data_IF_022276433096
#
_entry.id   IF_022276433096
#
_cell.length_a   1.000
_cell.length_b   1.000
_cell.length_c   1.000
_cell.angle_alpha   90.00
_cell.angle_beta   90.00
_cell.angle_gamma   90.00
#
_symmetry.space_group_name_H-M   'P 1'
#
loop_
_entity.id
_entity.type
_entity.pdbx_description
1 polymer ?
#
# COMPACT_ATOMS: atom_id res chain seq x y z
N UNK A 1 -5.38 -13.84 9.99
CA UNK A 1 -5.82 -13.27 11.39
C UNK A 1 -5.97 -11.32 11.60
N UNK A 2 -7.03 -10.94 11.18
CA UNK A 2 -7.56 -9.63 11.55
C UNK A 2 -7.42 -9.13 12.70
N UNK A 3 -6.49 -8.26 12.84
CA UNK A 3 -5.89 -7.96 14.22
C UNK A 3 -6.97 -6.39 14.82
N UNK A 4 -7.84 -6.72 15.50
CA UNK A 4 -8.84 -5.98 15.96
C UNK A 4 -8.23 -5.15 17.04
N UNK A 5 -7.99 -3.91 16.78
CA UNK A 5 -7.03 -3.11 18.17
C UNK A 5 -5.83 -2.72 18.06
N UNK A 6 -4.81 -2.31 16.88
CA UNK A 6 -3.55 -1.88 16.75
C UNK A 6 -4.48 -0.24 15.79
N UNK A 7 -4.91 -0.58 14.59
CA UNK A 7 -5.40 0.44 13.56
C UNK A 7 -6.98 1.19 14.26
N UNK A 8 -6.83 1.85 14.75
CA UNK A 8 -8.11 2.60 14.24
C UNK A 8 -9.09 2.77 13.14
N UNK A 9 -10.22 3.02 12.95
CA UNK A 9 -10.93 2.62 11.96
C UNK A 9 -10.32 3.95 10.69
N UNK A 10 -10.29 4.90 11.39
CA UNK A 10 -9.76 5.73 10.19
C UNK A 10 -8.28 4.88 9.59
N UNK A 11 -7.58 4.75 10.57
CA UNK A 11 -5.88 4.59 9.67
C UNK A 11 -6.51 3.47 9.20
N UNK A 12 -7.21 2.33 9.28
CA UNK A 12 -7.56 1.55 8.52
C UNK A 12 -8.21 1.77 6.83
N UNK A 13 -9.15 2.63 7.05
CA UNK A 13 -10.04 2.93 6.04
C UNK A 13 -8.41 3.62 5.16
N UNK A 14 -7.76 4.35 5.54
CA UNK A 14 -6.97 5.25 4.51
C UNK A 14 -6.01 4.65 4.03
N UNK A 15 -5.72 3.25 4.82
CA UNK A 15 -4.47 2.10 4.71
C UNK A 15 -5.55 1.69 3.46
N UNK A 16 -6.47 0.93 3.64
CA UNK A 16 -7.59 0.46 2.38
C UNK A 16 -7.34 1.52 0.75
N UNK A 17 -7.17 2.87 1.36
CA UNK A 17 -7.66 3.81 -0.05
C UNK A 17 -5.93 3.39 -0.59
N UNK A 18 -5.20 3.69 0.19
CA UNK A 18 -3.69 3.55 -0.52
C UNK A 18 -3.72 2.38 -0.86
N UNK A 19 -3.79 1.37 -0.21
CA UNK A 19 -3.54 -0.29 -1.07
C UNK A 19 -4.52 -0.37 -2.79
N UNK A 20 -5.68 0.38 -2.84
CA UNK A 20 -6.72 0.12 -3.44
C UNK A 20 -5.62 1.09 -4.77
N UNK A 21 -5.15 2.31 -4.44
CA UNK A 21 -4.54 3.10 -5.34
C UNK A 21 -3.10 2.32 -5.70
N UNK A 22 -2.44 1.77 -4.57
CA UNK A 22 -0.89 1.32 -5.09
C UNK A 22 -1.46 -0.14 -6.06
N UNK A 23 -2.25 -0.69 -5.65
CA UNK A 23 -2.62 -1.84 -6.57
C UNK A 23 -3.08 -1.49 -8.40
N UNK A 24 -3.67 -0.70 -8.36
CA UNK A 24 -4.43 -0.13 -9.53
C UNK A 24 -3.35 0.91 -10.01
N UNK A 25 -2.50 0.44 -11.46
CA UNK A 25 -1.64 0.77 -12.29
C UNK A 25 -2.26 1.71 -12.88
N UNK A 26 -3.66 2.03 -13.18
CA UNK A 26 -4.02 3.38 -13.65
C UNK A 26 -4.64 4.30 -13.10
N UNK A 27 -4.42 4.18 -11.52
CA UNK A 27 -4.67 5.08 -10.19
C UNK A 27 -3.16 6.51 -10.53
N UNK A 28 -3.80 7.26 -10.59
CA UNK A 28 -2.49 8.74 -10.17
C UNK A 28 -1.42 7.66 -9.11
N UNK A 29 -1.56 7.32 -8.26
CA UNK A 29 -0.31 6.58 -7.95
C UNK A 29 0.16 5.79 -8.54
N UNK A 30 -0.23 4.79 -9.46
CA UNK A 30 0.21 3.99 -10.66
C UNK A 30 0.85 4.36 -12.02
N UNK A 31 0.38 6.03 -12.60
CA UNK A 31 1.10 6.91 -13.40
C UNK A 31 2.06 7.46 -13.11
N UNK A 32 2.23 7.94 -11.51
CA UNK A 32 3.55 8.69 -11.00
C UNK A 32 4.59 7.83 -10.61
N UNK A 33 3.96 6.30 -10.35
CA UNK A 33 4.92 5.24 -10.16
C UNK A 33 5.93 5.34 -11.58
N UNK A 34 4.86 5.06 -12.72
CA UNK A 34 5.53 4.87 -14.14
C UNK A 34 6.25 6.10 -14.64
N UNK A 35 5.82 7.03 -14.52
CA UNK A 35 6.41 8.29 -14.64
C UNK A 35 7.51 8.48 -14.07
N UNK A 36 8.21 8.28 -12.70
CA UNK A 36 9.25 8.27 -11.88
C UNK A 36 10.47 7.40 -12.22
N UNK A 37 9.56 6.30 -12.75
CA UNK A 37 10.70 5.06 -13.12
C UNK A 37 11.01 5.23 -14.72
N UNK A 38 10.38 5.84 -15.59
CA UNK A 38 10.80 6.19 -16.89
C UNK A 38 11.83 7.22 -16.75
N UNK A 39 11.68 8.50 -16.14
CA UNK A 39 12.85 9.57 -15.89
C UNK A 39 13.95 8.82 -15.27
N UNK A 40 13.76 7.56 -14.37
CA UNK A 40 15.10 6.86 -13.30
C UNK A 40 15.56 5.60 -14.68
N UNK A 41 15.14 5.11 -15.45
CA UNK A 41 15.75 4.71 -16.71
C UNK A 41 16.46 5.69 -17.80
N UNK A 42 15.81 6.76 -18.34
CA UNK A 42 16.10 7.98 -18.74
C UNK A 42 17.20 8.16 -18.07
N UNK A 43 17.72 8.68 -16.73
CA UNK A 43 18.87 9.12 -16.43
C UNK A 43 19.67 7.97 -16.15
N UNK A 44 19.74 6.63 -16.69
CA UNK A 44 20.33 5.26 -16.14
C UNK A 44 20.83 4.97 -17.39
N UNK A 45 20.02 5.29 -18.81
CA UNK A 45 20.85 4.82 -19.92
C UNK A 45 20.11 3.39 -19.63
N UNK A 46 19.39 2.84 -19.17
CA UNK A 46 18.18 1.23 -18.87
C UNK A 46 17.58 1.42 -19.64
N UNK A 47 16.87 0.03 -20.12
CA UNK A 47 15.98 -0.30 -21.08
C UNK A 47 14.84 -0.12 -20.35
N UNK A 48 13.71 0.25 -20.20
CA UNK A 48 12.65 0.31 -19.76
C UNK A 48 11.77 -0.78 -19.98
N UNK A 49 11.57 -1.31 -18.92
CA UNK A 49 10.88 -2.64 -18.75
C UNK A 49 9.44 -2.58 -18.00
N UNK A 50 8.67 -3.46 -17.46
CA UNK A 50 7.77 -3.10 -16.67
C UNK A 50 7.88 -2.64 -15.40
N UNK A 51 7.53 -1.32 -14.78
CA UNK A 51 8.07 -0.74 -13.63
C UNK A 51 8.01 -1.27 -12.41
N UNK A 52 6.91 -2.56 -12.14
CA UNK A 52 6.58 -3.49 -11.20
C UNK A 52 7.86 -4.53 -11.10
N UNK A 53 8.64 -4.88 -11.67
CA UNK A 53 9.89 -5.94 -11.76
C UNK A 53 10.81 -4.97 -10.72
N UNK A 54 11.30 -3.76 -10.54
CA UNK A 54 11.96 -3.17 -9.88
C UNK A 54 11.31 -2.77 -8.44
N UNK A 55 11.96 -2.17 -7.00
CA UNK A 55 11.85 -1.95 -6.42
C UNK A 55 11.17 -0.63 -6.17
N UNK A 56 10.21 -0.26 -5.31
CA UNK A 56 9.58 1.06 -5.73
C UNK A 56 9.53 0.75 -3.70
N UNK A 57 9.27 2.85 -3.90
CA UNK A 57 9.50 2.54 -1.89
C UNK A 57 7.95 3.60 -1.72
N UNK A 58 6.96 3.00 -1.43
CA UNK A 58 5.68 3.90 -1.03
C UNK A 58 5.55 4.77 0.05
N UNK A 59 5.48 5.74 0.31
CA UNK A 59 5.02 6.40 1.55
C UNK A 59 3.87 6.68 1.75
N UNK A 60 2.76 6.08 2.45
CA UNK A 60 1.35 6.54 2.75
C UNK A 60 1.35 7.07 3.75
N UNK A 61 0.68 8.50 4.07
CA UNK A 61 0.21 9.48 4.92
C UNK A 61 -0.73 9.30 5.49
N UNK A 62 -0.67 8.95 6.71
CA UNK A 62 -2.44 8.60 7.68
C UNK A 62 -2.38 10.91 7.97
N UNK A 63 -2.89 11.43 7.63
CA UNK A 63 -3.27 12.91 8.23
C UNK A 63 -4.23 12.62 9.53
N UNK A 64 -4.20 13.42 10.23
CA UNK A 64 -5.26 13.80 11.30
C UNK A 64 -6.62 13.86 10.89
N UNK A 65 -7.45 13.00 11.56
CA UNK A 65 -9.06 13.23 11.00
C UNK A 65 -9.46 14.65 10.81
N UNK A 66 -9.32 15.47 11.62
CA UNK A 66 -9.71 16.58 11.62
C UNK A 66 -8.66 17.36 10.63
N UNK A 67 -8.32 17.47 9.38
CA UNK A 67 -6.87 17.90 8.95
C UNK A 67 -7.96 18.71 7.97
N UNK A 68 -7.91 19.48 7.15
CA UNK A 68 -8.43 20.57 6.62
C UNK A 68 -7.51 20.66 5.29
N UNK A 69 -7.64 20.93 4.07
CA UNK A 69 -6.74 20.91 3.04
C UNK A 69 -7.52 22.21 2.12
N UNK A 70 -6.34 23.25 2.08
CA UNK A 70 -6.89 24.71 0.58
C UNK A 70 -7.02 23.90 -0.50
N UNK A 71 -8.77 23.71 -0.94
CA UNK A 71 -9.08 23.38 -1.66
C UNK A 71 -9.78 22.26 -2.52
N UNK A 72 -9.15 21.66 -1.55
CA UNK A 72 -10.10 19.94 -1.36
C UNK A 72 -10.07 19.24 -0.40
N UNK A 73 -11.20 18.36 -0.19
CA UNK A 73 -11.30 17.90 1.18
C UNK A 73 -10.69 16.34 1.46
N UNK A 74 -10.18 16.77 2.39
CA UNK A 74 -9.74 14.65 3.22
C UNK A 74 -9.86 13.78 2.38
N UNK A 75 -11.60 13.58 2.11
CA UNK A 75 -12.20 12.52 1.55
C UNK A 75 -12.13 12.65 0.36
N UNK A 76 -12.15 13.73 -0.39
CA UNK A 76 -11.74 13.90 -1.90
C UNK A 76 -10.23 13.61 -2.57
N UNK A 77 -9.26 14.25 -1.49
CA UNK A 77 -7.68 13.56 -1.66
C UNK A 77 -7.61 12.38 -1.44
N UNK A 78 -8.41 11.88 -0.43
CA UNK A 78 -7.98 10.27 -0.25
C UNK A 78 -8.49 9.53 -1.25
N UNK A 79 -9.25 9.49 -1.63
CA UNK A 79 -10.32 9.08 -2.91
C UNK A 79 -9.62 9.04 -4.42
N UNK A 80 -8.81 10.03 -4.53
CA UNK A 80 -7.41 10.40 -5.41
C UNK A 80 -6.59 9.58 -4.89
N UNK A 81 -5.93 9.16 -4.19
CA UNK A 81 -4.73 8.16 -3.67
C UNK A 81 -3.34 9.53 -3.41
N UNK A 82 -4.04 10.57 -2.71
CA UNK A 82 -2.89 11.73 -2.73
C UNK A 82 -2.36 11.74 -1.90
N UNK A 83 -2.51 10.74 -0.88
CA UNK A 83 -1.55 10.38 0.07
C UNK A 83 -0.83 9.45 0.21
N UNK A 84 -0.61 8.75 -0.72
CA UNK A 84 0.35 8.60 -1.46
C UNK A 84 1.52 8.75 -2.43
N UNK A 85 2.38 8.98 -1.77
CA UNK A 85 3.93 8.66 -2.79
C UNK A 85 4.84 7.61 -2.99
N UNK A 86 4.92 8.00 -4.22
CA UNK A 86 5.89 6.46 -4.84
C UNK A 86 7.14 7.15 -5.28
N UNK A 87 8.70 6.38 -5.01
CA UNK A 87 9.81 6.22 -5.86
C UNK A 87 10.22 5.40 -6.06
N UNK A 88 11.68 5.14 -6.91
CA UNK A 88 11.98 4.24 -7.29
C UNK A 88 13.39 3.99 -6.22
N UNK A 89 13.21 2.89 -5.89
CA UNK A 89 14.45 2.22 -5.21
C UNK A 89 15.51 2.20 -5.71
N UNK A 90 16.71 3.16 -5.32
CA UNK A 90 18.13 3.45 -6.25
C UNK A 90 19.28 2.56 -5.72
N UNK A 91 18.97 2.08 -4.34
CA UNK A 91 19.64 1.11 -3.50
C UNK A 91 19.23 0.31 -2.88
N UNK A 92 18.50 -0.99 -3.38
CA UNK A 92 18.03 -1.85 -2.09
C UNK A 92 18.72 -1.93 -0.94
N UNK A 93 19.74 -1.68 -1.09
CA UNK A 93 20.86 -2.53 -0.06
C UNK A 93 20.73 -1.00 1.37
N UNK A 94 20.17 -0.18 1.28
CA UNK A 94 19.70 0.91 2.31
C UNK A 94 18.55 0.57 2.95
N UNK A 95 17.43 -0.19 1.96
CA UNK A 95 16.46 -0.62 2.56
C UNK A 95 16.50 -1.83 3.73
N UNK A 96 15.70 -1.30 5.14
CA UNK A 96 15.55 -1.90 6.49
C UNK A 96 15.22 -3.49 6.32
N UNK A 97 14.56 -3.77 5.01
CA UNK A 97 13.73 -4.84 4.99
C UNK A 97 14.92 -5.42 3.69
N UNK A 98 14.62 -6.81 3.81
CA UNK A 98 15.22 -7.39 2.18
C UNK A 98 14.20 -7.83 1.80
N UNK A 99 13.52 -6.83 0.67
CA UNK A 99 12.95 -6.74 -0.38
C UNK A 99 13.12 -7.57 -1.55
N UNK A 100 12.47 -8.74 -1.81
CA UNK A 100 13.01 -9.09 -3.22
C UNK A 100 11.83 -8.82 -3.92
N UNK A 101 12.23 -9.09 -5.34
CA UNK A 101 11.30 -8.73 -6.43
C UNK A 101 9.82 -9.26 -6.67
N UNK A 102 8.96 -8.23 -6.95
CA UNK A 102 7.76 -8.51 -6.65
C UNK A 102 7.21 -8.32 -5.26
N UNK A 103 7.83 -7.48 -4.42
CA UNK A 103 7.35 -6.98 -3.33
C UNK A 103 8.18 -5.39 -3.49
N UNK A 104 7.47 -4.61 -2.73
CA UNK A 104 7.80 -2.93 -2.91
C UNK A 104 7.93 -2.66 -0.90
N UNK A 105 9.13 -1.82 -0.91
CA UNK A 105 8.86 -1.09 0.38
C UNK A 105 7.60 0.06 0.99
N UNK A 106 7.15 -0.28 2.07
CA UNK A 106 5.98 0.74 2.38
C UNK A 106 6.77 1.42 3.55
N UNK A 107 6.83 2.77 4.01
CA UNK A 107 6.59 3.41 4.91
C UNK A 107 5.20 4.11 5.12
N UNK A 108 5.14 3.83 6.33
CA UNK A 108 3.46 4.67 6.88
C UNK A 108 3.82 5.53 7.70
N UNK A 109 3.32 7.10 7.50
CA UNK A 109 3.58 8.33 8.33
C UNK A 109 2.60 8.68 8.91
N UNK A 110 2.29 8.84 9.80
CA UNK A 110 1.42 9.30 10.73
C UNK A 110 1.03 10.65 11.19
N UNK A 111 0.59 11.10 11.10
CA UNK A 111 0.49 12.99 11.93
C UNK A 111 -1.00 12.54 13.07
N UNK A 112 -0.34 13.08 14.44
CA UNK A 112 -1.12 12.98 15.76
C UNK A 112 -1.96 14.01 15.87
N UNK A 113 -1.41 15.04 15.36
CA UNK A 113 -2.21 16.72 15.98
C UNK A 113 -2.39 17.16 14.47
N UNK A 114 -3.37 17.81 14.26
CA UNK A 114 -4.02 19.17 13.26
C UNK A 114 -2.82 20.07 13.06
N UNK A 115 -1.94 20.26 11.72
CA UNK A 115 -1.25 20.73 11.07
C UNK A 115 0.48 19.76 11.83
N UNK A 116 0.17 18.95 12.58
CA UNK A 116 1.18 18.53 13.45
C UNK A 116 2.42 18.02 12.01
N UNK A 117 3.63 17.15 12.70
CA UNK A 117 4.33 16.58 11.82
C UNK A 117 4.05 15.14 11.84
N UNK A 118 4.28 14.66 10.30
CA UNK A 118 4.54 13.49 10.10
C UNK A 118 4.99 12.41 10.58
N UNK A 119 4.90 11.36 11.78
CA UNK A 119 6.13 10.41 12.25
C UNK A 119 5.95 8.85 11.38
N UNK A 120 6.67 8.15 11.90
CA UNK A 120 7.11 6.36 11.04
C UNK A 120 5.57 6.21 12.53
N UNK A 121 4.55 5.37 11.64
CA UNK A 121 3.76 4.30 12.30
C UNK A 121 3.57 3.13 12.01
N UNK A 122 4.36 2.39 10.51
CA UNK A 122 4.49 1.26 10.52
C UNK A 122 5.63 1.35 9.13
N UNK A 123 6.48 0.34 8.85
CA UNK A 123 7.02 -0.13 8.13
C UNK A 123 6.63 -1.66 7.31
N UNK A 124 7.22 -2.21 6.39
CA UNK A 124 6.80 -3.03 5.76
C UNK A 124 6.95 -2.77 4.10
N UNK A 125 6.28 -4.10 3.97
CA UNK A 125 6.20 -4.79 2.53
C UNK A 125 4.90 -4.77 1.64
N UNK A 126 4.55 -4.14 0.56
CA UNK A 126 3.32 -4.29 -0.22
C UNK A 126 3.65 -5.18 -1.56
N UNK A 127 2.71 -6.51 -1.14
CA UNK A 127 3.19 -7.66 -2.01
C UNK A 127 1.99 -7.46 -3.18
N UNK A 128 2.29 -7.11 -3.97
CA UNK A 128 1.60 -6.92 -5.27
C UNK A 128 0.88 -7.66 -6.05
N UNK A 129 1.34 -9.08 -5.97
CA UNK A 129 0.36 -10.22 -6.71
C UNK A 129 -0.74 -10.54 -5.66
N UNK A 130 -0.46 -10.35 -4.06
CA UNK A 130 -1.21 -10.65 -3.55
C UNK A 130 -2.38 -9.71 -3.10
N UNK A 131 -2.03 -8.49 -3.67
CA UNK A 131 -2.47 -7.01 -3.53
C UNK A 131 -2.88 -6.82 -1.86
N UNK A 132 -1.62 -6.73 -1.16
CA UNK A 132 -1.89 -7.07 0.29
C UNK A 132 -0.84 -5.88 0.84
N UNK A 133 -0.74 -5.49 1.84
CA UNK A 133 0.67 -4.76 2.78
C UNK A 133 0.39 -5.77 4.07
N UNK A 134 1.93 -6.45 4.23
CA UNK A 134 2.98 -7.26 5.01
C UNK A 134 3.36 -5.91 6.45
N UNK A 135 3.06 -5.28 7.28
CA UNK A 135 3.44 -3.86 7.68
C UNK A 135 3.82 -4.35 8.97
N UNK A 136 4.74 -4.08 9.59
CA UNK A 136 5.05 -4.07 11.22
C UNK A 136 5.31 -2.10 11.95
N UNK A 137 3.49 -2.37 12.08
CA UNK A 137 3.50 -1.19 13.33
C UNK A 137 4.13 -0.76 14.70
N UNK A 138 4.54 0.79 14.48
CA UNK A 138 4.88 0.83 16.15
C UNK A 138 4.31 0.96 17.12
N UNK A 139 4.57 0.26 18.25
CA UNK A 139 3.84 0.48 19.57
C UNK A 139 4.25 1.26 20.38
N UNK A 140 5.29 1.02 20.34
CA UNK A 140 6.38 1.70 21.38
C UNK A 140 7.62 1.87 20.82
N UNK A 141 7.69 3.63 20.16
CA UNK A 141 9.22 4.43 19.21
C UNK A 141 10.24 3.96 20.23
N UNK A 142 10.11 4.45 21.44
CA UNK A 142 11.46 4.49 22.38
C UNK A 142 12.03 3.14 22.72
N UNK A 143 11.09 2.43 22.52
CA UNK A 143 11.63 1.14 23.65
C UNK A 143 11.97 0.05 21.80
N UNK A 144 11.42 0.63 20.64
CA UNK A 144 11.23 -0.21 19.17
C UNK A 144 10.40 -1.18 19.17
N UNK A 145 9.38 -1.24 20.16
CA UNK A 145 8.50 -2.18 20.22
C UNK A 145 7.35 -1.89 18.53
N UNK A 146 7.61 -3.67 17.80
CA UNK A 146 6.48 -3.14 16.40
C UNK A 146 5.60 -4.90 16.77
N UNK A 147 4.43 -4.65 16.01
CA UNK A 147 3.61 -5.86 16.13
C UNK A 147 2.83 -5.78 14.12
N UNK A 148 3.28 -6.76 14.06
CA UNK A 148 2.91 -7.10 12.62
C UNK A 148 1.67 -7.23 12.32
N UNK A 149 0.92 -7.07 11.66
CA UNK A 149 -0.29 -6.86 10.81
C UNK A 149 -0.57 -6.92 9.28
N UNK A 150 -1.25 -7.75 8.83
CA UNK A 150 -1.54 -7.82 7.71
C UNK A 150 -2.90 -7.24 6.99
N UNK A 151 -3.17 -6.18 6.06
CA UNK A 151 -3.86 -5.22 5.57
C UNK A 151 -4.48 -6.10 4.30
N UNK A 152 -5.31 -6.28 4.00
CA UNK A 152 -5.84 -7.08 2.35
C UNK A 152 -6.24 -6.32 1.71
N UNK A 153 -6.75 -6.20 0.37
CA UNK A 153 -7.29 -5.47 -0.58
C UNK A 153 -8.79 -5.26 0.04
N UNK A 154 -9.48 -4.29 0.49
CA UNK A 154 -10.98 -4.12 0.90
C UNK A 154 -11.75 -4.54 -0.18
N UNK A 155 -11.73 -4.71 -1.64
CA UNK A 155 -12.30 -5.63 -2.50
C UNK A 155 -12.50 -7.16 -2.50
N UNK A 156 -11.24 -7.41 -2.23
CA UNK A 156 -10.72 -8.86 -2.50
C UNK A 156 -11.57 -9.65 -1.42
N UNK A 157 -12.80 -10.39 -1.56
CA UNK A 157 -13.67 -10.83 -0.76
C UNK A 157 -12.88 -12.43 -0.55
N UNK A 158 -12.68 -13.39 -1.69
CA UNK A 158 -12.26 -14.93 -1.52
C UNK A 158 -10.53 -14.73 -1.43
N UNK A 159 -9.67 -14.89 -0.26
CA UNK A 159 -8.42 -15.16 -0.65
C UNK A 159 -7.91 -16.43 -0.75
N UNK A 160 -7.29 -16.88 -1.34
CA UNK A 160 -6.65 -18.51 -1.55
C UNK A 160 -7.02 -18.92 -0.08
N UNK A 161 -7.21 -19.92 0.49
CA UNK A 161 -7.21 -20.66 2.01
C UNK A 161 -5.66 -20.73 2.49
N UNK A 162 -4.99 -20.91 1.34
CA UNK A 162 -3.43 -20.85 1.91
C UNK A 162 -2.63 -19.63 1.68
N UNK A 163 -3.63 -18.64 1.21
CA UNK A 163 -2.31 -17.37 1.52
C UNK A 163 -1.54 -16.40 2.37
N UNK A 164 -1.94 -17.00 3.48
CA UNK A 164 -0.78 -16.69 5.05
C UNK A 164 0.48 -17.51 4.79
N UNK A 165 0.34 -18.68 4.63
CA UNK A 165 1.72 -19.58 4.29
C UNK A 165 2.28 -19.39 3.31
N UNK A 166 1.66 -18.84 2.39
CA UNK A 166 2.56 -18.35 0.67
C UNK A 166 2.86 -17.25 0.54
N UNK A 167 2.36 -16.03 1.66
CA UNK A 167 3.16 -14.88 1.92
C UNK A 167 4.08 -15.31 2.30
N UNK A 168 4.28 -15.71 3.96
CA UNK A 168 5.21 -16.22 4.50
C UNK A 168 6.57 -16.70 3.97
N UNK A 169 6.33 -17.53 3.05
CA UNK A 169 7.13 -18.31 2.22
C UNK A 169 8.06 -17.47 1.66
N UNK A 170 7.16 -16.50 0.51
CA UNK A 170 7.61 -15.24 -0.34
C UNK A 170 8.74 -13.92 0.54
N UNK A 171 7.81 -13.82 1.51
CA UNK A 171 8.79 -13.26 2.49
C UNK A 171 9.92 -13.74 3.08
N UNK A 172 10.44 -14.85 2.99
CA UNK A 172 11.46 -15.86 3.56
C UNK A 172 12.21 -16.23 2.20
N UNK A 173 11.80 -15.55 1.39
CA UNK A 173 12.42 -16.12 0.09
C UNK A 173 12.66 -17.73 -0.68
N UNK A 174 11.31 -18.60 0.17
CA UNK A 174 11.37 -19.74 -0.35
C UNK A 174 10.66 -19.66 -1.61
N UNK A 175 9.44 -19.00 -1.88
CA UNK A 175 8.85 -18.99 -3.59
C UNK A 175 9.18 -17.40 -3.74
N UNK A 176 9.02 -17.35 -5.33
CA UNK A 176 9.14 -16.08 -5.88
C UNK A 176 8.18 -15.04 -6.08
N UNK A 177 7.73 -14.11 -6.59
CA UNK A 177 6.69 -13.76 -7.20
C UNK A 177 5.51 -14.35 -8.50
N UNK A 178 6.57 -15.00 -9.05
CA UNK A 178 5.63 -15.79 -9.96
C UNK A 178 4.48 -16.95 -9.13
N UNK A 179 5.22 -17.40 -8.29
CA UNK A 179 4.37 -18.22 -7.71
C UNK A 179 3.44 -17.88 -6.80
N UNK A 180 2.98 -16.46 -6.15
CA UNK A 180 2.17 -16.06 -5.76
C UNK A 180 0.83 -16.02 -6.64
N UNK A 181 -0.60 -15.91 -5.36
CA UNK A 181 -1.73 -16.30 -6.41
C UNK A 181 -1.53 -14.40 -7.10
N UNK A 182 -2.37 -14.52 -8.15
CA UNK A 182 -1.96 -12.67 -8.60
C UNK A 182 -3.81 -12.31 -8.86
N UNK A 183 -3.97 -12.32 -7.22
CA UNK A 183 -5.18 -11.53 -7.08
C UNK A 183 -5.06 -9.90 -7.08
N UNK A 184 -4.00 -9.80 -7.58
CA UNK A 184 -4.04 -8.07 -8.00
C UNK A 184 -4.99 -7.85 -9.57
N UNK A 185 -5.06 -8.97 -10.60
CA UNK A 185 -5.66 -9.13 -11.36
C UNK A 185 -7.14 -8.70 -11.56
N UNK A 186 -7.81 -8.99 -10.24
CA UNK A 186 -9.12 -8.10 -9.64
C UNK A 186 -9.42 -7.00 -9.83
N UNK A 187 -7.90 -6.71 -9.43
CA UNK A 187 -8.66 -4.51 -8.80
C UNK A 187 -7.45 -3.75 -9.46
N UNK A 188 -7.02 -4.22 -10.66
CA UNK A 188 -6.28 -3.29 -11.94
C UNK A 188 -7.03 -3.13 -12.69
N UNK A 189 -7.64 -1.75 -12.78
CA UNK A 189 -8.11 -1.78 -13.95
C UNK A 189 -7.31 -1.74 -15.57
N UNK A 190 -5.88 -2.09 -15.48
CA UNK A 190 -5.72 -2.32 -16.84
C UNK A 190 -5.40 -3.50 -17.12
N UNK A 191 -6.44 -5.04 -16.08
CA UNK A 191 -6.08 -6.02 -16.58
C UNK A 191 -7.83 -6.78 -16.13
N UNK A 192 -8.22 -5.45 -15.32
CA UNK A 192 -10.00 -5.92 -14.97
C UNK A 192 -10.75 -4.59 -15.75
N UNK A 193 -11.09 -4.93 -16.73
CA UNK A 193 -12.34 -3.68 -17.29
C UNK A 193 -13.15 -3.43 -16.66
N UNK A 194 -13.81 -4.06 -16.34
CA UNK A 194 -14.82 -4.43 -15.19
C UNK A 194 -14.90 -3.66 -13.74
N UNK A 195 -13.58 -3.81 -13.25
CA UNK A 195 -13.41 -2.97 -11.91
C UNK A 195 -13.16 -1.57 -12.05
N UNK A 196 -13.83 -1.32 -10.19
CA UNK A 196 -13.94 0.27 -10.32
C UNK A 196 -13.85 0.10 -9.06
N UNK A 197 -12.88 1.28 -8.74
CA UNK A 197 -12.30 1.76 -7.53
C UNK A 197 -13.57 2.61 -6.73
N UNK A 198 -13.34 1.95 -5.61
CA UNK A 198 -14.94 2.97 -4.69
C UNK A 198 -13.72 3.40 -3.90
N UNK A 199 -14.92 4.88 -3.47
CA UNK A 199 -14.53 6.44 -2.99
C UNK A 199 -13.85 5.93 -1.65
N UNK A 200 -13.77 6.91 -0.76
CA UNK A 200 -13.32 6.62 0.15
C UNK A 200 -14.76 6.69 0.92
N UNK A 201 -15.94 6.99 0.77
CA UNK A 201 -17.25 7.02 1.35
C UNK A 201 -17.96 5.27 1.37
N UNK A 202 -17.49 5.16 0.08
CA UNK A 202 -17.51 3.36 0.33
C UNK A 202 -16.67 2.78 1.31
N UNK A 203 -15.45 2.82 1.24
CA UNK A 203 -14.35 2.11 2.33
C UNK A 203 -14.75 2.74 3.40
N UNK A 204 -15.59 3.83 3.83
CA UNK A 204 -15.59 3.92 5.23
C UNK A 204 -16.94 3.19 5.80
N UNK A 205 -17.80 3.49 5.02
CA UNK A 205 -19.38 2.32 5.43
C UNK A 205 -19.11 1.17 5.55
N UNK A 206 -18.23 0.28 4.31
CA UNK A 206 -17.74 -1.16 4.73
C UNK A 206 -17.02 -1.11 6.35
N UNK A 207 -15.93 -0.61 6.66
CA UNK A 207 -15.58 -0.09 7.36
C UNK A 207 -16.41 -0.14 8.89
N UNK A 208 -17.71 0.25 8.66
CA UNK A 208 -18.64 0.57 9.43
C UNK A 208 -19.82 -0.62 9.60
N UNK A 209 -19.22 -1.61 8.53
CA UNK A 209 -20.34 -2.90 8.61
C UNK A 209 -21.79 -2.09 7.48
N UNK A 210 -21.57 -0.86 7.36
CA UNK A 210 -22.94 -0.67 6.46
C UNK A 210 -23.04 -0.75 5.40
N UNK A 211 -21.79 -0.92 4.42
CA UNK A 211 -21.81 -1.54 2.91
C UNK A 211 -20.72 -2.84 2.95
N UNK A 212 -21.17 -3.86 2.43
CA UNK A 212 -20.48 -5.03 1.80
C UNK A 212 -20.07 -4.73 0.14
N UNK A 213 -19.11 -4.24 0.36
CA UNK A 213 -17.56 -4.38 -0.67
C UNK A 213 -17.43 -5.50 -1.55
#
# INVERSE_FOLDING_TARGET
MQVVGLLNKFDQCVLNMALIHMCNSESHVGQEMRGQYNTWKQDTDDPVHNPWLDIHQFTIYIPHPSQEYEGITLEAGLTQGYNVEVEPVKDPSSLIYDVHQGGHFVAVLKQKQVDGEFTIAATGIFVRSLALLSLDVVVDAVEGETQPIVVRHPIIRDYPQDWEATLRQFLQHEISDEALPRLVGYVDSSLNQDYRSPSWQDIHQAGNGILSL
#
